data_IF_427479281219
#
_entry.id   IF_427479281219
#
_cell.length_a   1.000
_cell.length_b   1.000
_cell.length_c   1.000
_cell.angle_alpha   90.00
_cell.angle_beta   90.00
_cell.angle_gamma   90.00
#
_symmetry.space_group_name_H-M   'P 1'
#
loop_
_entity.id
_entity.type
_entity.pdbx_description
1 polymer ?
#
# COMPACT_ATOMS: atom_id res chain seq x y z
N UNK A 1 17.17 -1.58 -4.37
CA UNK A 1 15.92 -2.47 -4.43
C UNK A 1 14.68 -1.48 -5.00
N UNK A 2 14.50 -0.30 -4.07
CA UNK A 2 13.25 0.57 -4.29
C UNK A 2 13.47 1.07 -5.67
N UNK A 3 14.47 1.83 -6.21
CA UNK A 3 14.88 2.74 -7.53
C UNK A 3 13.89 2.20 -8.46
N UNK A 4 14.24 0.70 -9.24
CA UNK A 4 13.23 0.23 -10.34
C UNK A 4 11.87 0.64 -10.07
N UNK A 5 11.07 0.52 -8.74
CA UNK A 5 10.03 0.37 -8.51
C UNK A 5 9.25 1.75 -8.46
N UNK A 6 10.44 2.77 -7.84
CA UNK A 6 9.82 3.77 -7.98
C UNK A 6 9.70 4.46 -9.49
N UNK A 7 10.79 4.40 -10.01
CA UNK A 7 10.74 4.97 -11.33
C UNK A 7 9.65 5.07 -12.10
N UNK A 8 8.83 3.90 -12.54
CA UNK A 8 7.81 4.33 -13.30
C UNK A 8 6.40 3.97 -11.99
N UNK A 9 6.35 3.84 -10.51
CA UNK A 9 5.41 3.71 -9.78
C UNK A 9 4.74 5.83 -10.06
N UNK A 10 6.18 6.32 -9.91
CA UNK A 10 5.57 7.53 -9.21
C UNK A 10 4.66 8.27 -10.59
N UNK A 11 4.85 8.14 -12.13
CA UNK A 11 4.54 8.54 -12.96
C UNK A 11 2.92 7.95 -12.97
N UNK A 12 2.67 6.60 -13.00
CA UNK A 12 1.53 5.52 -12.82
C UNK A 12 0.36 5.89 -11.92
N UNK A 13 1.15 6.51 -10.10
CA UNK A 13 0.29 6.50 -9.33
C UNK A 13 -0.24 8.20 -9.69
N UNK A 14 -0.13 9.06 -10.22
CA UNK A 14 -0.16 10.33 -10.67
C UNK A 14 -1.33 10.20 -11.63
N UNK A 15 -1.12 9.04 -12.45
CA UNK A 15 -2.11 8.75 -13.99
C UNK A 15 -3.09 7.99 -13.09
N UNK A 16 -2.96 7.55 -12.00
CA UNK A 16 -4.09 6.49 -11.02
C UNK A 16 -4.82 8.04 -10.23
N UNK A 17 -4.10 8.46 -9.71
CA UNK A 17 -5.02 9.75 -8.51
C UNK A 17 -6.01 10.54 -9.79
N UNK A 18 -5.13 11.10 -10.96
CA UNK A 18 -5.95 11.58 -12.07
C UNK A 18 -7.25 10.83 -12.50
N UNK A 19 -7.00 9.29 -12.60
CA UNK A 19 -8.39 8.89 -13.44
C UNK A 19 -9.43 7.97 -12.66
N UNK A 20 -10.16 8.58 -12.44
CA UNK A 20 -11.76 7.97 -11.54
C UNK A 20 -12.17 6.76 -12.31
N UNK A 21 -11.88 5.81 -12.30
CA UNK A 21 -12.81 4.43 -12.28
C UNK A 21 -14.04 4.44 -12.12
N UNK A 22 -14.98 3.85 -12.47
CA UNK A 22 -16.33 3.89 -11.96
C UNK A 22 -15.70 2.66 -10.62
N UNK A 23 -16.76 3.08 -9.67
CA UNK A 23 -17.04 3.03 -8.50
C UNK A 23 -17.01 1.66 -7.73
N UNK A 24 -17.72 0.75 -8.72
CA UNK A 24 -17.94 -0.88 -8.86
C UNK A 24 -16.35 -1.53 -9.46
N UNK A 25 -15.97 -1.10 -10.08
CA UNK A 25 -15.02 -1.66 -10.58
C UNK A 25 -13.15 -1.59 -9.62
N UNK A 26 -13.49 -0.30 -9.00
CA UNK A 26 -12.36 0.04 -7.61
C UNK A 26 -12.45 -0.60 -6.96
N UNK A 27 -13.97 -1.04 -6.56
CA UNK A 27 -14.15 -1.41 -5.13
C UNK A 27 -13.96 -2.86 -5.21
N UNK A 28 -14.51 -3.82 -5.89
CA UNK A 28 -13.83 -5.56 -6.26
C UNK A 28 -12.51 -5.49 -6.10
N UNK A 29 -11.68 -5.00 -7.09
CA UNK A 29 -10.49 -4.68 -7.06
C UNK A 29 -9.49 -4.63 -5.57
N UNK A 30 -10.21 -3.29 -4.99
CA UNK A 30 -9.25 -3.48 -3.56
C UNK A 30 -9.94 -4.52 -2.70
N UNK A 31 -10.89 -4.53 -2.53
CA UNK A 31 -11.58 -5.85 -1.90
C UNK A 31 -10.77 -7.22 -1.68
N UNK A 32 -11.04 -7.42 -3.05
CA UNK A 32 -10.02 -8.99 -3.51
C UNK A 32 -8.97 -8.76 -3.03
N UNK A 33 -7.88 -7.48 -3.19
CA UNK A 33 -6.02 -7.89 -2.77
C UNK A 33 -6.37 -6.86 -1.29
N UNK A 34 -7.49 -6.45 -0.67
CA UNK A 34 -7.55 -6.59 0.87
C UNK A 34 -7.29 -7.95 1.67
N UNK A 35 -8.43 -8.85 0.58
CA UNK A 35 -8.62 -9.94 1.47
C UNK A 35 -7.45 -11.53 0.94
N UNK A 36 -6.80 -11.02 -0.19
CA UNK A 36 -5.18 -11.33 -0.53
C UNK A 36 -4.60 -11.33 0.45
N UNK A 37 -4.47 -10.08 0.72
CA UNK A 37 -3.07 -9.45 1.68
C UNK A 37 -3.56 -9.85 3.17
N UNK A 38 -4.42 -10.05 3.63
CA UNK A 38 -4.98 -10.51 4.82
C UNK A 38 -4.69 -11.75 4.78
N UNK A 39 -5.68 -12.79 3.87
CA UNK A 39 -4.80 -14.33 4.18
C UNK A 39 -3.41 -14.31 4.33
N UNK A 40 -2.81 -13.93 3.17
CA UNK A 40 -1.13 -14.32 3.34
C UNK A 40 -0.62 -14.05 4.23
N UNK A 41 -0.61 -12.90 4.95
CA UNK A 41 -0.46 -12.20 6.46
C UNK A 41 -0.30 -13.44 7.10
N UNK A 42 -1.30 -13.94 7.28
CA UNK A 42 -1.45 -15.17 8.18
C UNK A 42 -1.11 -16.33 7.98
N UNK A 43 -0.90 -16.90 6.42
CA UNK A 43 -0.34 -18.01 5.52
C UNK A 43 1.38 -18.10 5.74
N UNK A 44 2.30 -16.83 5.42
CA UNK A 44 3.53 -17.27 4.95
C UNK A 44 4.17 -15.81 6.67
N UNK A 45 4.49 -16.38 6.98
CA UNK A 45 5.45 -15.57 8.35
C UNK A 45 7.07 -15.85 8.27
N UNK A 46 7.72 -16.83 7.77
CA UNK A 46 9.04 -17.40 7.46
C UNK A 46 9.95 -16.29 6.79
N UNK A 47 10.94 -15.69 7.61
CA UNK A 47 12.03 -14.76 6.44
C UNK A 47 12.64 -15.93 5.28
N UNK A 48 12.78 -15.49 4.07
CA UNK A 48 12.91 -16.46 3.29
C UNK A 48 14.50 -16.75 3.51
N UNK A 49 15.04 -17.56 3.66
CA UNK A 49 16.54 -18.07 3.59
C UNK A 49 17.27 -17.62 2.80
N UNK A 50 16.85 -17.48 1.53
CA UNK A 50 17.85 -16.88 0.48
C UNK A 50 16.61 -15.61 -0.24
N UNK A 51 17.61 -14.41 -0.35
CA UNK A 51 16.37 -13.10 -1.17
C UNK A 51 16.99 -13.64 -3.07
N UNK A 52 16.36 -13.24 -4.25
CA UNK A 52 16.49 -13.26 -4.94
C UNK A 52 16.40 -11.74 -5.82
N UNK A 53 17.39 -11.03 -6.18
CA UNK A 53 16.93 -10.12 -7.21
C UNK A 53 15.95 -10.04 -8.24
N UNK A 54 15.24 -8.80 -8.13
CA UNK A 54 14.35 -9.50 -9.66
C UNK A 54 14.96 -8.77 -10.98
N UNK A 55 15.03 -9.09 -12.13
CA UNK A 55 15.59 -8.15 -13.48
C UNK A 55 14.69 -6.98 -13.73
N UNK A 56 15.54 -5.97 -13.75
CA UNK A 56 15.18 -4.60 -13.68
C UNK A 56 13.99 -4.64 -14.50
N UNK A 57 13.96 -5.25 -15.45
CA UNK A 57 12.00 -5.21 -16.15
C UNK A 57 10.98 -5.40 -15.65
N UNK A 58 11.07 -6.41 -14.86
CA UNK A 58 10.31 -6.93 -14.31
C UNK A 58 9.73 -6.15 -12.76
N UNK A 59 10.63 -5.41 -12.29
CA UNK A 59 10.64 -4.34 -11.27
C UNK A 59 10.12 -3.45 -11.54
N UNK A 60 10.65 -2.91 -12.36
CA UNK A 60 9.95 -1.29 -13.84
C UNK A 60 8.39 -1.60 -13.66
N UNK A 61 8.38 -2.98 -14.32
CA UNK A 61 6.46 -3.08 -14.70
C UNK A 61 5.85 -3.69 -13.54
N UNK A 62 6.20 -4.29 -12.42
CA UNK A 62 5.40 -4.05 -11.27
C UNK A 62 5.25 -2.98 -10.65
N UNK A 63 6.70 -1.86 -10.52
CA UNK A 63 6.68 -0.79 -9.90
C UNK A 63 5.02 -0.37 -10.41
N UNK A 64 4.98 0.12 -12.10
CA UNK A 64 4.16 0.86 -12.37
C UNK A 64 2.60 0.30 -12.37
N UNK A 65 2.61 -0.98 -12.33
CA UNK A 65 0.82 -1.70 -12.26
C UNK A 65 0.48 -0.94 -10.58
N UNK A 66 1.97 -1.14 -9.81
CA UNK A 66 1.68 -0.54 -8.65
C UNK A 66 1.51 0.58 -7.62
N UNK A 67 1.85 1.01 -8.58
CA UNK A 67 2.00 2.77 -9.08
C UNK A 67 0.55 3.17 -9.16
N UNK A 68 -0.21 2.85 -10.06
CA UNK A 68 -1.52 2.69 -10.69
C UNK A 68 -2.41 2.50 -9.88
N UNK A 69 -2.09 1.44 -8.89
CA UNK A 69 -3.12 0.87 -8.22
C UNK A 69 -3.18 1.87 -7.25
N UNK A 70 -1.81 2.17 -6.50
CA UNK A 70 -1.88 3.12 -5.10
C UNK A 70 -2.23 4.56 -5.84
N UNK A 71 -2.34 5.09 -6.54
CA UNK A 71 -3.06 6.57 -7.29
C UNK A 71 -4.14 6.50 -7.05
N UNK A 72 -5.22 4.97 -7.76
CA UNK A 72 -6.54 4.98 -7.61
C UNK A 72 -7.42 4.90 -6.32
N UNK A 73 -6.75 3.99 -5.70
CA UNK A 73 -6.81 3.71 -4.40
C UNK A 73 -6.43 4.67 -3.05
N UNK A 74 -5.25 5.26 -3.33
CA UNK A 74 -5.26 6.27 -2.12
C UNK A 74 -4.52 5.49 -1.06
N UNK A 75 -4.05 4.41 -1.03
CA UNK A 75 -3.53 3.63 -0.46
C UNK A 75 -1.85 3.36 -0.24
N UNK A 76 -1.23 4.35 -0.93
CA UNK A 76 -0.05 4.26 -1.01
C UNK A 76 0.65 3.26 -1.65
N UNK A 77 -0.34 1.93 -1.94
CA UNK A 77 0.46 0.91 -2.99
C UNK A 77 1.32 0.01 -2.23
N UNK A 78 1.77 0.51 -0.68
CA UNK A 78 2.71 -0.65 0.34
C UNK A 78 1.91 -1.42 1.10
N UNK A 79 0.72 -1.62 0.78
CA UNK A 79 -0.39 -3.05 1.02
C UNK A 79 -0.62 -4.22 -0.10
N UNK A 80 0.67 -3.73 -1.10
CA UNK A 80 0.51 -4.79 -2.39
C UNK A 80 1.55 -4.70 -2.10
N UNK A 81 2.52 -4.10 -2.45
CA UNK A 81 3.98 -4.37 -2.83
C UNK A 81 5.25 -5.15 -1.08
N UNK A 82 4.58 -5.01 0.07
CA UNK A 82 5.05 -5.77 1.16
C UNK A 82 4.81 -7.11 0.76
N UNK A 83 3.44 -7.25 0.49
CA UNK A 83 3.89 -8.88 -0.15
C UNK A 83 4.04 -9.09 -1.13
N UNK A 84 3.86 -8.68 -2.35
CA UNK A 84 4.70 -8.74 -3.58
C UNK A 84 6.73 -9.19 -3.33
N UNK A 85 6.65 -8.33 -2.17
CA UNK A 85 8.10 -9.10 -2.27
C UNK A 85 8.59 -9.63 -1.59
N UNK A 86 7.77 -10.19 0.04
CA UNK A 86 7.97 -10.89 0.23
C UNK A 86 7.47 -12.69 -0.46
N UNK A 87 6.47 -12.54 -1.22
CA UNK A 87 6.19 -13.86 -2.14
C UNK A 87 7.19 -14.05 -3.03
N UNK A 88 7.89 -12.98 -3.41
CA UNK A 88 8.68 -13.26 -4.55
C UNK A 88 10.46 -13.77 -4.19
N UNK A 89 10.36 -13.45 -2.78
CA UNK A 89 11.98 -13.33 -2.36
C UNK A 89 12.62 -12.35 -2.74
N UNK A 90 12.05 -11.29 -2.79
CA UNK A 90 12.75 -10.28 -3.33
C UNK A 90 13.54 -9.63 -2.22
N UNK A 91 12.88 -9.75 -1.01
CA UNK A 91 13.50 -8.92 0.07
C UNK A 91 13.25 -9.75 1.05
N UNK A 92 14.04 -9.24 2.13
CA UNK A 92 13.70 -9.93 3.93
C UNK A 92 12.37 -9.05 4.52
N UNK A 93 11.81 -9.39 5.69
CA UNK A 93 10.62 -8.59 5.95
C UNK A 93 11.21 -7.04 6.41
N UNK A 94 12.34 -6.89 7.02
CA UNK A 94 12.53 -5.69 7.21
C UNK A 94 13.40 -4.93 6.42
N UNK A 95 13.54 -5.58 5.23
CA UNK A 95 13.81 -5.03 4.14
C UNK A 95 12.74 -4.46 3.27
N UNK A 96 11.58 -5.42 2.89
CA UNK A 96 10.39 -4.95 2.43
C UNK A 96 9.68 -3.89 2.77
N UNK A 97 9.61 -4.08 4.83
CA UNK A 97 9.05 -2.94 5.32
C UNK A 97 9.56 -1.34 4.93
N UNK A 98 10.74 -1.56 4.98
CA UNK A 98 11.40 -0.14 4.82
C UNK A 98 10.96 0.33 3.24
N UNK A 99 11.17 -0.24 1.99
CA UNK A 99 10.90 -0.28 0.65
C UNK A 99 9.49 0.33 0.65
N UNK A 100 8.82 -0.85 1.45
CA UNK A 100 7.09 -0.18 1.53
C UNK A 100 6.94 1.14 1.90
N UNK A 101 7.31 1.69 3.19
CA UNK A 101 7.20 2.70 3.55
C UNK A 101 8.12 4.15 2.40
N UNK A 102 9.10 3.85 2.23
CA UNK A 102 9.33 4.76 1.05
C UNK A 102 8.43 5.02 0.04
N UNK A 103 7.80 3.82 -0.67
CA UNK A 103 6.93 3.83 -1.59
C UNK A 103 5.65 4.19 -1.08
N UNK A 104 5.34 3.86 0.01
CA UNK A 104 4.04 4.75 0.66
C UNK A 104 4.35 6.13 -0.35
N UNK A 105 4.94 6.17 1.01
CA UNK A 105 5.05 7.92 0.63
C UNK A 105 5.09 8.56 -0.28
N UNK A 106 5.98 8.26 -1.41
CA UNK A 106 6.21 8.72 -2.87
C UNK A 106 4.82 8.62 -4.27
N UNK A 107 4.57 7.65 -3.84
CA UNK A 107 3.26 7.36 -4.51
C UNK A 107 2.31 7.86 -3.86
N UNK A 108 1.60 8.22 -2.62
CA UNK A 108 0.85 8.95 -1.78
C UNK A 108 1.19 10.53 -2.16
N UNK A 109 1.84 10.70 -2.65
CA UNK A 109 2.28 12.34 -2.65
C UNK A 109 2.32 12.82 -4.47
N UNK A 110 2.60 11.55 -5.12
CA UNK A 110 2.09 11.59 -6.43
C UNK A 110 0.85 11.41 -6.54
N UNK A 111 0.09 10.60 -6.32
CA UNK A 111 -1.44 10.30 -6.28
C UNK A 111 -2.40 11.63 -5.53
N UNK A 112 -1.55 12.25 -4.71
CA UNK A 112 -2.48 13.22 -4.33
C UNK A 112 -2.03 14.38 -5.27
N UNK A 113 -1.69 14.99 -5.78
CA UNK A 113 -1.08 15.69 -7.10
C UNK A 113 -1.52 15.64 -8.21
N UNK A 114 -2.00 13.93 -8.34
CA UNK A 114 -2.90 13.99 -9.23
C UNK A 114 -4.42 14.35 -9.04
N UNK A 115 -4.97 13.87 -7.85
CA UNK A 115 -6.10 14.29 -7.26
C UNK A 115 -6.33 15.55 -7.35
N UNK A 116 -5.40 16.30 -6.80
CA UNK A 116 -5.74 18.27 -6.55
C UNK A 116 -5.79 18.53 -8.29
N UNK A 117 -4.50 18.08 -9.48
CA UNK A 117 -4.31 18.61 -10.47
C UNK A 117 -5.80 18.84 -11.13
N UNK A 118 -6.79 17.27 -10.75
CA UNK A 118 -8.04 17.56 -11.40
C UNK A 118 -9.37 18.20 -10.92
N UNK A 119 -9.38 17.86 -9.12
CA UNK A 119 -10.43 17.61 -8.19
C UNK A 119 -10.02 19.73 -7.89
N UNK A 120 -9.08 20.38 -7.55
CA UNK A 120 -8.78 22.07 -7.61
C UNK A 120 -9.47 22.01 -6.39
N UNK A 121 -10.23 21.13 -5.41
CA UNK A 121 -10.39 21.52 -3.96
C UNK A 121 -10.35 20.61 -2.91
N UNK A 122 -10.10 21.28 -1.57
CA UNK A 122 -9.37 20.24 -0.67
C UNK A 122 -10.94 20.27 -0.08
N UNK A 123 -11.03 19.30 0.60
CA UNK A 123 -12.30 18.89 1.46
C UNK A 123 -12.03 19.29 2.76
N UNK A 124 -13.75 19.72 3.62
CA UNK A 124 -13.48 20.57 4.49
C UNK A 124 -12.85 19.94 6.09
N UNK A 125 -12.73 18.76 5.60
CA UNK A 125 -12.82 17.70 6.69
C UNK A 125 -11.39 16.82 6.35
N UNK A 126 -10.73 17.88 5.21
CA UNK A 126 -9.28 17.14 4.71
C UNK A 126 -8.13 17.13 5.59
N UNK A 127 -8.02 18.84 6.43
CA UNK A 127 -7.27 19.05 7.32
C UNK A 127 -7.34 18.09 8.76
N UNK A 128 -9.21 17.70 9.17
CA UNK A 128 -8.82 16.81 10.26
C UNK A 128 -8.30 15.74 9.91
N UNK A 129 -8.93 15.32 9.27
CA UNK A 129 -8.52 13.71 8.94
C UNK A 129 -6.75 14.04 8.56
N UNK A 130 -5.94 14.52 7.95
CA UNK A 130 -4.83 14.77 8.08
C UNK A 130 -4.22 14.25 9.29
N UNK A 131 -4.60 15.73 10.45
CA UNK A 131 -4.20 15.49 11.45
C UNK A 131 -4.21 14.45 12.21
N UNK A 132 -5.68 13.78 12.23
CA UNK A 132 -5.93 12.38 12.56
C UNK A 132 -5.22 11.31 12.15
N UNK A 133 -4.70 11.55 11.12
CA UNK A 133 -3.49 10.34 10.54
C UNK A 133 -2.57 10.68 10.90
N UNK A 134 -1.58 11.70 10.92
CA UNK A 134 -0.40 12.14 11.78
C UNK A 134 -0.04 11.54 13.15
N UNK A 135 -1.51 11.59 14.11
CA UNK A 135 -1.47 11.76 15.45
C UNK A 135 -1.50 9.91 15.13
N UNK A 136 -2.28 9.26 14.82
CA UNK A 136 -2.48 7.76 14.20
C UNK A 136 -1.28 6.54 13.90
N UNK A 137 -0.89 7.29 13.37
CA UNK A 137 -0.12 7.12 12.13
C UNK A 137 1.23 7.01 13.32
N UNK A 138 1.84 8.04 14.10
CA UNK A 138 2.99 8.67 14.71
C UNK A 138 2.33 7.17 16.51
N UNK A 139 1.39 7.35 16.88
CA UNK A 139 1.26 6.61 17.97
C UNK A 139 1.32 5.18 17.66
N UNK A 140 0.74 4.72 16.57
CA UNK A 140 0.64 3.07 15.65
C UNK A 140 2.04 2.83 15.48
N UNK A 141 2.87 3.85 15.37
CA UNK A 141 4.55 3.83 14.88
C UNK A 141 5.43 3.20 15.93
N UNK A 142 5.11 3.92 17.18
CA UNK A 142 5.66 4.25 18.40
C UNK A 142 5.75 2.82 19.27
N UNK A 143 3.77 2.65 19.05
CA UNK A 143 3.79 0.87 19.90
C UNK A 143 4.05 0.00 19.17
N UNK A 144 4.09 -0.33 17.82
CA UNK A 144 4.21 -1.30 17.12
C UNK A 144 5.69 -1.29 17.43
N UNK A 145 6.88 -0.77 17.26
CA UNK A 145 8.05 -0.38 17.03
C UNK A 145 8.77 -1.04 18.48
N UNK A 146 8.09 -0.31 20.38
CA UNK A 146 8.56 -0.55 21.10
C UNK A 146 7.68 -1.96 21.67
N UNK A 147 6.70 -2.33 21.81
CA UNK A 147 6.01 -2.53 22.81
C UNK A 147 5.17 -3.73 22.14
N UNK A 148 5.35 -4.03 20.39
CA UNK A 148 4.08 -5.32 20.24
C UNK A 148 5.31 -6.44 19.71
N UNK A 149 5.07 -7.75 19.59
CA UNK A 149 5.67 -9.21 19.09
C UNK A 149 5.16 -8.40 17.31
N UNK A 150 5.91 -8.96 16.51
CA UNK A 150 5.12 -8.95 15.48
C UNK A 150 4.11 -9.76 14.85
N UNK A 151 3.82 -10.67 15.85
CA UNK A 151 2.60 -11.53 15.59
C UNK A 151 1.16 -10.76 16.24
N UNK A 152 1.43 -9.71 16.71
CA UNK A 152 0.34 -8.90 17.17
C UNK A 152 -0.12 -7.79 16.27
N UNK A 153 0.98 -7.12 15.55
CA UNK A 153 0.93 -6.11 14.61
C UNK A 153 0.56 -6.88 13.48
N UNK A 154 1.00 -8.18 12.93
CA UNK A 154 0.09 -8.51 12.08
C UNK A 154 -1.12 -9.30 11.99
N UNK A 155 -1.51 -10.11 12.64
CA UNK A 155 -2.82 -9.98 13.28
C UNK A 155 -3.82 -8.81 13.34
N UNK A 156 -3.23 -7.53 14.16
CA UNK A 156 -4.27 -6.40 13.86
C UNK A 156 -4.46 -6.22 12.50
N UNK A 157 -3.49 -6.25 11.81
CA UNK A 157 -3.30 -5.97 10.42
C UNK A 157 -4.41 -6.82 9.24
N UNK A 158 -3.91 -8.02 9.62
CA UNK A 158 -5.33 -8.99 9.03
C UNK A 158 -6.51 -8.71 9.49
N UNK A 159 -6.73 -8.43 10.59
CA UNK A 159 -8.11 -8.08 10.99
C UNK A 159 -8.61 -6.71 10.15
N UNK A 160 -7.66 -5.59 10.32
CA UNK A 160 -8.30 -4.40 9.47
C UNK A 160 -8.29 -4.83 8.15
N UNK A 161 -7.17 -5.01 7.54
CA UNK A 161 -7.19 -5.94 6.10
C UNK A 161 -8.75 -6.08 6.21
N UNK A 162 -9.28 -7.09 6.55
CA UNK A 162 -10.31 -7.96 6.25
C UNK A 162 -11.33 -6.95 6.58
N UNK A 163 -11.66 -6.62 7.29
CA UNK A 163 -12.70 -5.89 7.94
C UNK A 163 -13.21 -4.69 6.69
N UNK A 164 -12.05 -4.18 6.16
CA UNK A 164 -11.77 -2.77 5.07
C UNK A 164 -12.55 -3.78 3.54
N UNK A 165 -11.67 -4.91 3.76
CA UNK A 165 -11.90 -5.64 2.44
C UNK A 165 -13.56 -6.40 2.56
N UNK A 166 -13.88 -6.39 3.04
CA UNK A 166 -15.24 -6.95 3.39
C UNK A 166 -16.54 -6.11 3.26
N UNK A 167 -16.04 -4.88 3.94
CA UNK A 167 -16.99 -3.69 3.89
C UNK A 167 -17.10 -3.00 2.11
N UNK A 168 -15.60 -3.11 1.91
CA UNK A 168 -15.81 -2.56 0.75
C UNK A 168 -16.12 -2.88 -0.33
N UNK A 169 -16.57 -4.46 -0.10
CA UNK A 169 -17.49 -5.81 -1.37
C UNK A 169 -18.59 -5.38 -0.91
N UNK A 170 -19.08 -5.19 0.22
CA UNK A 170 -20.15 -5.84 0.62
C UNK A 170 -21.53 -4.39 0.42
N UNK A 171 -20.79 -3.48 1.05
CA UNK A 171 -21.43 -1.74 0.71
C UNK A 171 -21.75 -1.84 -0.94
N UNK A 172 -23.18 -1.88 -1.12
CA UNK A 172 -23.40 -1.40 -2.33
C UNK A 172 -23.39 0.03 -3.19
#
# INVERSE_FOLDING_TARGET
LFWPFALLSIPAAYLGGYLQPSASVLRILIGTVLLFSAARLVFRRSDPPQTFTPSRPVAIGTGAGLGLLSGLTGTGGGIFLTPLLLFCRWAHIRQAAAVSALFILVNSIAGLVGYFTRVRSVPSLGLILAAAAVIGGALGSHLGSRHFPSRTISLLLAIVLTIAGAKLILTR
#
